data_IF_347415886769
#
_entry.id   IF_347415886769
#
_cell.length_a   1.000
_cell.length_b   1.000
_cell.length_c   1.000
_cell.angle_alpha   90.00
_cell.angle_beta   90.00
_cell.angle_gamma   90.00
#
_symmetry.space_group_name_H-M   'P 1'
#
loop_
_entity.id
_entity.type
_entity.pdbx_description
1 polymer ?
#
# COMPACT_ATOMS: atom_id res chain seq x y z
N UNK A 1 -42.28 4.19 34.01
CA UNK A 1 -43.15 3.67 32.94
C UNK A 1 -41.96 4.55 31.69
N UNK A 2 -40.79 4.48 32.01
CA UNK A 2 -39.75 5.48 31.00
C UNK A 2 -39.16 4.26 30.23
N UNK A 3 -38.85 2.83 30.84
CA UNK A 3 -38.26 2.22 29.88
C UNK A 3 -38.56 1.59 28.55
N UNK A 4 -40.27 1.58 28.37
CA UNK A 4 -40.36 1.33 26.95
C UNK A 4 -40.48 2.43 25.79
N UNK A 5 -40.81 3.38 25.93
CA UNK A 5 -40.48 4.32 25.10
C UNK A 5 -39.33 4.64 25.00
N UNK A 6 -38.24 4.61 26.10
CA UNK A 6 -36.91 4.71 25.18
C UNK A 6 -36.19 3.99 24.50
N UNK A 7 -37.00 2.99 24.38
CA UNK A 7 -36.55 1.53 23.70
C UNK A 7 -36.84 1.72 22.11
N UNK A 8 -38.03 1.82 21.98
CA UNK A 8 -38.77 2.49 20.85
C UNK A 8 -38.34 3.71 20.37
N UNK A 9 -37.90 4.43 21.06
CA UNK A 9 -37.26 5.09 20.00
C UNK A 9 -36.03 5.44 19.48
N UNK A 10 -35.00 4.58 20.65
CA UNK A 10 -33.78 4.11 20.16
C UNK A 10 -33.73 3.03 18.73
N UNK A 11 -34.76 2.11 18.86
CA UNK A 11 -35.10 1.46 17.87
C UNK A 11 -35.46 1.86 16.18
N UNK A 12 -36.57 3.10 16.43
CA UNK A 12 -36.66 3.88 15.55
C UNK A 12 -35.74 5.00 15.29
N UNK A 13 -34.73 5.00 15.57
CA UNK A 13 -33.82 6.09 15.22
C UNK A 13 -32.63 4.94 14.46
N UNK A 14 -32.42 3.63 15.23
CA UNK A 14 -31.31 2.79 14.41
C UNK A 14 -31.95 2.52 13.37
N UNK A 15 -33.32 1.89 13.24
CA UNK A 15 -33.54 1.33 11.55
C UNK A 15 -34.28 2.36 10.70
N UNK A 16 -34.24 3.58 11.12
CA UNK A 16 -33.86 4.88 10.18
C UNK A 16 -32.47 4.92 9.71
N UNK A 17 -31.53 4.89 10.44
CA UNK A 17 -29.98 4.80 10.24
C UNK A 17 -29.95 3.88 9.07
N UNK A 18 -30.12 2.51 9.95
CA UNK A 18 -29.38 1.53 9.24
C UNK A 18 -30.34 1.55 7.41
N UNK A 19 -31.66 1.88 7.45
CA UNK A 19 -32.14 1.60 6.72
C UNK A 19 -31.96 2.55 5.16
N UNK A 20 -31.66 3.79 5.96
CA UNK A 20 -30.64 5.30 4.75
C UNK A 20 -29.04 4.82 4.68
N UNK A 21 -28.49 3.74 5.70
CA UNK A 21 -26.82 3.49 5.43
C UNK A 21 -26.83 2.80 4.52
N UNK A 22 -27.93 2.00 4.20
CA UNK A 22 -28.15 0.68 3.31
C UNK A 22 -29.26 0.87 1.87
N UNK A 23 -29.76 2.12 1.95
CA UNK A 23 -30.87 2.03 0.98
C UNK A 23 -30.24 3.16 -0.08
N UNK A 24 -29.69 4.30 0.32
CA UNK A 24 -28.73 5.39 -0.39
C UNK A 24 -27.58 5.05 -1.45
N UNK A 25 -27.88 5.42 -2.26
CA UNK A 25 -26.93 5.44 -3.59
C UNK A 25 -24.94 5.51 -2.56
N UNK A 26 -24.30 4.99 -2.75
CA UNK A 26 -22.91 4.40 -2.33
C UNK A 26 -22.06 5.68 -1.66
N UNK A 27 -22.47 6.75 -2.90
CA UNK A 27 -21.88 8.78 -3.44
C UNK A 27 -22.44 9.20 -2.08
N UNK A 28 -23.35 8.68 -1.76
CA UNK A 28 -23.32 9.27 0.17
C UNK A 28 -22.89 8.47 1.48
N UNK A 29 -22.44 7.62 1.16
CA UNK A 29 -22.61 6.53 2.18
C UNK A 29 -22.00 6.44 3.22
N UNK A 30 -21.94 6.91 4.18
CA UNK A 30 -20.84 6.95 5.40
C UNK A 30 -19.78 5.72 5.53
N UNK A 31 -20.34 5.05 4.47
CA UNK A 31 -19.37 3.57 4.20
C UNK A 31 -18.07 4.13 3.36
N UNK A 32 -18.74 4.83 2.35
CA UNK A 32 -17.64 5.47 1.51
C UNK A 32 -16.94 6.44 2.34
N UNK A 33 -16.69 7.25 3.32
CA UNK A 33 -15.87 7.66 4.20
C UNK A 33 -14.39 6.67 5.00
N UNK A 34 -15.27 5.40 5.27
CA UNK A 34 -14.79 4.22 5.93
C UNK A 34 -13.28 3.65 4.69
N UNK A 35 -14.21 3.39 3.62
CA UNK A 35 -13.41 2.80 2.63
C UNK A 35 -12.26 3.73 1.98
N UNK A 36 -12.36 5.46 2.16
CA UNK A 36 -11.88 6.47 1.50
C UNK A 36 -10.77 6.23 2.85
N UNK A 37 -10.62 5.89 4.29
CA UNK A 37 -10.14 6.62 5.17
C UNK A 37 -8.91 5.33 5.31
N UNK A 38 -9.33 3.83 4.82
CA UNK A 38 -8.83 2.69 4.36
C UNK A 38 -7.72 3.16 3.56
N UNK A 39 -8.47 3.88 2.01
CA UNK A 39 -7.27 3.91 1.31
C UNK A 39 -6.45 4.97 1.28
N UNK A 40 -7.14 6.24 2.35
CA UNK A 40 -6.00 7.14 2.41
C UNK A 40 -5.60 7.17 4.00
N UNK A 41 -4.76 6.99 4.59
CA UNK A 41 -4.62 7.08 6.05
C UNK A 41 -5.16 8.17 6.76
N UNK A 42 -5.49 7.80 8.01
CA UNK A 42 -6.54 8.88 8.71
C UNK A 42 -5.69 9.91 8.44
N UNK A 43 -4.22 10.14 8.70
CA UNK A 43 -3.38 12.07 9.39
C UNK A 43 -3.82 12.25 7.69
N UNK A 44 -3.73 11.40 6.76
CA UNK A 44 -3.76 12.29 5.65
C UNK A 44 -5.04 12.83 5.41
N UNK A 45 -6.00 12.30 5.59
CA UNK A 45 -6.99 13.28 5.53
C UNK A 45 -7.41 14.56 5.92
N UNK A 46 -7.44 14.39 7.77
CA UNK A 46 -6.77 15.14 8.84
C UNK A 46 -5.49 16.75 8.03
N UNK A 47 -4.96 16.05 7.55
CA UNK A 47 -3.85 17.21 6.69
C UNK A 47 -4.24 17.63 5.55
N UNK A 48 -5.52 16.89 4.73
CA UNK A 48 -5.61 17.37 3.53
C UNK A 48 -7.18 18.67 4.12
N UNK A 49 -7.50 18.40 4.88
CA UNK A 49 -8.53 19.41 6.01
C UNK A 49 -7.90 20.92 6.14
N UNK A 50 -6.72 20.51 6.82
CA UNK A 50 -5.75 21.47 7.20
C UNK A 50 -6.00 22.76 6.53
N UNK A 51 -5.23 21.73 5.23
CA UNK A 51 -4.49 22.69 3.48
C UNK A 51 -5.40 23.29 3.37
N UNK A 52 -7.10 22.49 3.42
CA UNK A 52 -7.80 23.15 2.87
C UNK A 52 -8.33 24.40 3.70
N UNK A 53 -8.38 24.26 4.72
CA UNK A 53 -9.04 25.50 5.99
C UNK A 53 -7.67 26.75 5.67
N UNK A 54 -6.44 26.22 5.31
CA UNK A 54 -5.28 27.28 5.96
C UNK A 54 -4.91 27.80 4.71
N UNK A 55 -5.11 26.80 3.33
CA UNK A 55 -4.34 27.19 2.17
C UNK A 55 -3.21 26.96 2.07
N UNK A 56 -1.69 26.41 3.19
CA UNK A 56 -1.20 26.71 3.63
C UNK A 56 -0.36 25.03 3.66
N UNK A 57 0.68 24.99 2.69
CA UNK A 57 1.47 23.52 2.90
C UNK A 57 1.78 23.29 4.68
N UNK A 58 0.97 21.94 4.88
CA UNK A 58 1.71 21.42 6.07
C UNK A 58 2.88 21.45 6.06
N UNK A 59 3.80 22.00 6.72
CA UNK A 59 5.41 21.53 6.93
C UNK A 59 5.29 20.36 8.69
N UNK A 60 5.58 19.34 7.92
CA UNK A 60 5.95 18.05 9.10
C UNK A 60 7.29 18.07 9.58
N UNK A 61 6.93 18.57 10.87
CA UNK A 61 8.35 18.74 11.56
C UNK A 61 9.22 17.53 11.24
N UNK A 62 8.63 16.53 11.34
CA UNK A 62 9.80 15.42 11.29
C UNK A 62 9.57 15.03 9.97
N UNK A 63 10.57 14.58 9.35
CA UNK A 63 10.49 14.41 7.91
C UNK A 63 9.52 13.58 7.20
N UNK A 64 9.07 13.19 5.90
CA UNK A 64 8.13 12.63 4.67
C UNK A 64 8.53 11.24 5.38
N UNK A 65 7.53 10.33 5.52
CA UNK A 65 7.70 8.90 5.91
C UNK A 65 8.33 8.22 4.46
N UNK A 66 9.29 8.44 4.31
CA UNK A 66 10.11 7.93 2.99
C UNK A 66 9.88 6.88 2.65
N UNK A 67 8.43 6.31 2.11
CA UNK A 67 8.01 5.05 1.52
C UNK A 67 8.97 4.78 0.40
N UNK A 68 10.27 3.71 0.70
CA UNK A 68 11.11 3.39 -0.68
C UNK A 68 9.95 2.38 -1.29
N UNK A 69 10.11 3.07 -2.42
CA UNK A 69 8.97 2.07 -3.41
C UNK A 69 9.67 0.43 -2.87
N UNK A 70 9.09 0.13 -2.54
CA UNK A 70 9.17 -1.68 -2.70
C UNK A 70 9.08 -2.17 -4.15
N UNK A 71 9.61 -3.61 -4.05
CA UNK A 71 9.60 -4.05 -5.24
C UNK A 71 8.14 -3.95 -5.82
N UNK A 72 7.01 -4.56 -5.11
CA UNK A 72 5.58 -4.30 -5.73
C UNK A 72 5.11 -3.91 -6.35
N UNK A 73 5.54 -2.59 -6.75
CA UNK A 73 5.79 -1.71 -8.04
C UNK A 73 6.47 -2.17 -9.20
N UNK A 74 7.45 -2.57 -9.18
CA UNK A 74 8.10 -3.30 -9.88
C UNK A 74 8.11 -4.48 -11.14
N UNK A 75 7.49 -3.99 -12.28
CA UNK A 75 7.16 -5.08 -13.27
C UNK A 75 8.20 -5.42 -14.34
N UNK A 76 8.15 -6.71 -14.87
CA UNK A 76 8.83 -7.11 -15.56
C UNK A 76 8.27 -6.94 -17.20
N UNK A 77 9.04 -5.93 -18.30
CA UNK A 77 8.58 -5.95 -19.24
C UNK A 77 8.99 -7.30 -19.95
N UNK A 78 7.95 -8.60 -20.26
CA UNK A 78 8.46 -9.46 -21.29
C UNK A 78 8.78 -8.90 -22.54
N UNK A 79 10.10 -9.25 -23.08
CA UNK A 79 10.51 -9.16 -24.22
C UNK A 79 9.90 -10.66 -25.54
N UNK A 80 9.46 -11.23 -24.88
CA UNK A 80 8.86 -12.58 -25.02
C UNK A 80 8.75 -12.71 -26.88
N UNK A 81 8.20 -11.25 -27.45
CA UNK A 81 7.98 -11.33 -28.88
C UNK A 81 8.81 -10.66 -29.78
N UNK A 82 10.21 -11.11 -28.97
CA UNK A 82 11.28 -11.31 -30.24
C UNK A 82 12.31 -12.64 -30.29
N UNK A 83 12.23 -13.29 -29.45
CA UNK A 83 13.14 -14.38 -29.19
C UNK A 83 12.34 -15.98 -28.96
N UNK A 84 12.75 -16.83 -29.60
CA UNK A 84 11.46 -18.01 -29.20
C UNK A 84 12.04 -18.59 -27.47
N UNK A 85 11.19 -19.05 -26.69
CA UNK A 85 11.25 -19.46 -25.80
C UNK A 85 12.50 -20.46 -25.31
N UNK A 86 13.46 -20.48 -24.51
CA UNK A 86 14.74 -21.44 -24.69
C UNK A 86 14.18 -23.06 -24.20
N UNK A 87 14.40 -24.01 -24.90
CA UNK A 87 14.41 -25.08 -24.24
C UNK A 87 14.42 -25.54 -22.77
N UNK A 88 13.69 -26.75 -22.06
CA UNK A 88 13.89 -26.82 -20.79
C UNK A 88 15.33 -27.04 -20.16
N UNK A 89 16.01 -27.57 -21.23
CA UNK A 89 17.46 -28.45 -20.80
C UNK A 89 18.55 -27.20 -21.13
N UNK A 90 17.82 -26.09 -21.84
CA UNK A 90 19.22 -24.98 -21.90
C UNK A 90 20.05 -24.42 -20.51
N UNK A 91 21.36 -24.39 -20.60
CA UNK A 91 21.80 -24.33 -19.07
C UNK A 91 21.81 -22.68 -19.07
N UNK A 92 21.36 -22.19 -17.80
CA UNK A 92 21.43 -20.90 -17.88
C UNK A 92 23.17 -20.29 -16.82
N UNK A 93 23.63 -19.22 -17.31
CA UNK A 93 24.82 -18.93 -16.78
C UNK A 93 24.16 -18.23 -16.10
N UNK A 94 24.52 -17.97 -14.06
CA UNK A 94 24.09 -17.14 -13.20
C UNK A 94 25.10 -16.67 -12.67
N UNK A 95 26.31 -16.79 -13.17
CA UNK A 95 27.84 -16.37 -12.40
C UNK A 95 27.83 -15.04 -12.59
N UNK A 96 28.15 -14.34 -11.20
CA UNK A 96 28.36 -12.61 -11.43
C UNK A 96 29.97 -12.19 -10.91
N UNK A 97 30.37 -11.39 -11.40
CA UNK A 97 31.43 -11.03 -10.95
C UNK A 97 31.22 -9.24 -10.15
N UNK A 98 31.65 -9.53 -9.03
CA UNK A 98 31.25 -8.32 -7.99
C UNK A 98 32.60 -7.13 -7.94
N UNK A 99 32.66 -6.24 -8.45
CA UNK A 99 33.56 -5.10 -8.52
C UNK A 99 34.14 -5.53 -9.23
N UNK A 100 34.22 -5.44 -11.08
CA UNK A 100 35.22 -5.89 -11.76
C UNK A 100 36.22 -4.90 -11.80
N UNK A 101 36.06 -3.75 -11.61
CA UNK A 101 37.29 -2.93 -11.55
C UNK A 101 37.97 -2.81 -9.98
N UNK A 102 37.70 -3.61 -9.22
CA UNK A 102 38.44 -3.52 -7.83
C UNK A 102 39.56 -4.55 -8.00
N UNK A 103 40.70 -3.89 -7.04
CA UNK A 103 41.87 -4.81 -7.26
C UNK A 103 41.40 -6.19 -6.67
N UNK A 104 40.38 -6.72 -6.45
CA UNK A 104 40.10 -8.29 -6.56
C UNK A 104 39.13 -8.47 -6.51
N UNK A 105 38.75 -8.16 -7.95
CA UNK A 105 37.17 -8.55 -8.28
C UNK A 105 36.72 -10.22 -7.19
N UNK A 106 35.31 -10.41 -7.17
CA UNK A 106 34.38 -11.68 -6.72
C UNK A 106 33.74 -11.82 -7.67
N UNK A 107 34.10 -13.44 -8.41
CA UNK A 107 33.16 -14.42 -8.58
C UNK A 107 32.12 -15.43 -7.92
N UNK A 108 30.97 -14.99 -8.44
CA UNK A 108 30.48 -16.00 -7.66
C UNK A 108 29.39 -16.71 -8.66
N UNK A 109 29.01 -17.63 -8.02
CA UNK A 109 28.40 -19.38 -9.36
C UNK A 109 26.95 -18.53 -9.65
N UNK A 110 26.26 -17.84 -8.28
CA UNK A 110 24.72 -17.55 -8.64
C UNK A 110 24.37 -16.01 -8.00
N UNK A 111 23.62 -15.16 -8.56
CA UNK A 111 23.27 -13.89 -7.99
C UNK A 111 23.00 -13.51 -6.24
N UNK A 112 23.31 -14.71 -5.70
CA UNK A 112 22.54 -14.83 -4.28
C UNK A 112 24.15 -14.67 -3.37
N UNK A 113 23.94 -14.03 -2.61
CA UNK A 113 25.02 -14.07 -1.20
C UNK A 113 24.22 -13.81 0.04
N UNK A 114 24.67 -14.60 1.47
CA UNK A 114 24.36 -14.66 2.76
C UNK A 114 24.74 -13.58 3.45
N UNK A 115 24.03 -12.67 3.98
CA UNK A 115 24.33 -11.35 4.59
C UNK A 115 25.06 -11.97 5.68
N UNK A 116 26.51 -11.00 5.68
CA UNK A 116 27.13 -11.10 7.22
C UNK A 116 26.42 -10.44 8.76
N UNK A 117 25.33 -10.43 8.80
CA UNK A 117 24.36 -10.10 9.74
C UNK A 117 24.25 -10.95 10.93
N UNK A 118 24.64 -10.80 11.91
CA UNK A 118 24.63 -11.79 13.33
C UNK A 118 23.31 -12.59 13.44
N UNK A 119 22.16 -12.27 12.54
CA UNK A 119 20.62 -13.15 12.68
C UNK A 119 20.37 -12.86 11.62
N UNK A 120 20.01 -14.21 11.09
CA UNK A 120 18.86 -14.53 10.04
C UNK A 120 17.37 -14.00 9.94
#
# INVERSE_FOLDING_TARGET
MFKPMFHYYVNKISNYTIARLLSDKYSQNIAEIITSLKRMSTLNMIEFNMRAQDGKTINRPLGSPKHFPGYDMLMFSTSIMSKLSLPESASIDMRVTIGPKATKPLTINIPLMISGMAYV
#
